data_IF_346815044400
#
_entry.id   IF_346815044400
#
_cell.length_a   1.000
_cell.length_b   1.000
_cell.length_c   1.000
_cell.angle_alpha   90.00
_cell.angle_beta   90.00
_cell.angle_gamma   90.00
#
_symmetry.space_group_name_H-M   'P 1'
#
loop_
_entity.id
_entity.type
_entity.pdbx_description
1 polymer ?
#
# COMPACT_ATOMS: atom_id res chain seq x y z
N UNK A 1 -39.28 -11.84 23.30
CA UNK A 1 -38.75 -10.50 23.82
C UNK A 1 -36.95 -11.15 24.29
N UNK A 2 -36.31 -10.11 23.47
CA UNK A 2 -34.85 -10.25 23.23
C UNK A 2 -34.81 -10.39 25.03
N UNK A 3 -33.50 -11.17 25.03
CA UNK A 3 -32.30 -11.09 26.54
C UNK A 3 -31.46 -9.78 26.20
N UNK A 4 -31.12 -9.43 25.76
CA UNK A 4 -29.70 -9.08 25.64
C UNK A 4 -28.62 -9.49 26.71
N UNK A 5 -27.89 -10.21 26.47
CA UNK A 5 -26.62 -10.36 27.49
C UNK A 5 -25.65 -8.97 27.47
N UNK A 6 -25.17 -8.36 28.53
CA UNK A 6 -24.39 -7.54 29.00
C UNK A 6 -23.18 -7.48 28.18
N UNK A 7 -22.84 -6.68 27.60
CA UNK A 7 -21.27 -5.98 27.09
C UNK A 7 -20.49 -5.57 28.61
N UNK A 8 -19.42 -6.43 29.01
CA UNK A 8 -18.56 -6.15 29.78
C UNK A 8 -17.30 -5.41 29.23
N UNK A 9 -17.66 -4.10 29.41
CA UNK A 9 -16.52 -2.93 29.06
C UNK A 9 -15.42 -3.32 29.75
N UNK A 10 -13.88 -3.51 29.16
CA UNK A 10 -12.60 -3.43 30.27
C UNK A 10 -12.19 -2.86 29.65
N UNK A 11 -11.86 -1.60 30.96
CA UNK A 11 -10.97 -0.21 31.29
C UNK A 11 -9.63 -0.77 31.28
N UNK A 12 -8.85 -0.42 30.45
CA UNK A 12 -7.40 -0.37 30.23
C UNK A 12 -6.33 0.78 30.80
N UNK A 13 -6.15 0.29 32.23
CA UNK A 13 -5.26 1.90 32.60
C UNK A 13 -3.84 2.12 31.48
N UNK A 14 -3.80 2.56 31.23
CA UNK A 14 -2.07 2.69 30.43
C UNK A 14 -1.24 3.42 31.38
N UNK A 15 -0.73 2.72 32.83
CA UNK A 15 0.49 3.08 33.43
C UNK A 15 1.30 4.00 32.65
N UNK A 16 1.64 5.39 32.27
CA UNK A 16 2.81 5.77 31.37
C UNK A 16 4.39 5.03 31.55
N UNK A 17 4.49 4.54 31.17
CA UNK A 17 6.47 4.46 30.91
C UNK A 17 6.76 3.34 30.01
N UNK A 18 6.99 4.14 28.65
CA UNK A 18 7.66 3.62 27.97
C UNK A 18 8.50 2.42 27.51
N UNK A 19 8.64 2.15 26.40
CA UNK A 19 9.33 0.62 25.41
C UNK A 19 9.53 -0.24 25.69
N UNK A 20 8.53 -0.85 25.58
CA UNK A 20 8.78 -2.51 24.41
C UNK A 20 9.19 -2.24 23.28
N UNK A 21 10.71 -2.81 23.15
CA UNK A 21 11.35 -2.72 21.84
C UNK A 21 10.98 -3.78 21.17
N UNK A 22 10.20 -3.88 20.58
CA UNK A 22 9.25 -5.18 19.77
C UNK A 22 10.75 -4.10 18.27
N UNK A 23 11.34 -5.91 18.09
CA UNK A 23 11.88 -6.17 17.16
C UNK A 23 11.52 -6.78 15.93
N UNK A 24 10.09 -6.55 15.57
CA UNK A 24 8.93 -6.59 14.77
C UNK A 24 10.01 -6.40 13.64
N UNK A 25 10.31 -7.42 12.37
CA UNK A 25 11.08 -7.37 10.99
C UNK A 25 9.69 -7.08 10.57
N UNK A 26 9.36 -5.60 10.43
CA UNK A 26 8.30 -4.56 9.42
C UNK A 26 8.25 -5.03 8.47
N UNK A 27 7.40 -6.47 7.50
CA UNK A 27 7.13 -6.18 6.79
C UNK A 27 6.03 -5.39 6.15
N UNK A 28 6.60 -4.25 5.84
CA UNK A 28 5.77 -2.89 5.57
C UNK A 28 5.09 -3.39 4.07
N UNK A 29 3.80 -4.19 4.86
CA UNK A 29 2.65 -4.17 4.15
C UNK A 29 2.50 -2.79 3.22
N UNK A 30 3.09 -2.51 1.64
CA UNK A 30 2.94 -1.96 1.45
C UNK A 30 1.32 -2.02 0.81
N UNK A 31 0.78 -1.00 2.14
CA UNK A 31 -0.77 -0.45 2.21
C UNK A 31 -0.72 0.57 0.43
N UNK A 32 -0.87 0.25 -0.50
CA UNK A 32 -0.90 0.91 -1.70
C UNK A 32 -2.32 0.93 -1.55
N UNK A 33 -2.13 2.71 -1.54
CA UNK A 33 -3.10 3.23 -0.97
C UNK A 33 -4.40 2.86 -2.29
N UNK A 34 -5.21 1.95 -2.58
CA UNK A 34 -6.46 2.01 -4.08
C UNK A 34 -6.46 3.26 -4.64
N UNK A 35 -6.24 4.28 -4.63
CA UNK A 35 -6.43 5.79 -4.99
C UNK A 35 -5.57 6.05 -6.53
N UNK A 36 -4.09 5.10 -6.41
CA UNK A 36 -3.02 5.65 -7.26
C UNK A 36 -2.61 4.37 -8.10
N UNK A 37 -3.59 3.28 -8.42
CA UNK A 37 -2.95 2.61 -9.57
C UNK A 37 -3.77 2.98 -10.55
N UNK A 38 -2.80 3.06 -11.81
CA UNK A 38 -3.02 3.62 -13.27
C UNK A 38 -3.29 2.09 -14.14
N UNK A 39 -4.04 2.01 -14.41
CA UNK A 39 -4.17 0.64 -15.70
C UNK A 39 -3.96 1.50 -17.15
N UNK A 40 -2.71 1.14 -17.81
CA UNK A 40 -2.35 1.65 -19.19
C UNK A 40 -1.81 0.29 -19.92
N UNK A 41 -2.43 -0.26 -20.80
CA UNK A 41 -2.09 -1.16 -21.95
C UNK A 41 -0.70 -0.77 -22.52
N UNK A 42 -0.19 -2.01 -22.80
CA UNK A 42 1.09 -1.95 -23.83
C UNK A 42 1.66 -3.22 -24.60
N UNK A 43 1.78 -2.83 -26.01
CA UNK A 43 1.94 -4.73 -26.77
C UNK A 43 3.64 -5.28 -25.58
N UNK A 44 3.15 -6.43 -25.87
CA UNK A 44 4.46 -7.35 -25.27
C UNK A 44 5.77 -6.84 -26.06
N UNK A 45 5.61 -6.85 -27.63
CA UNK A 45 7.06 -6.23 -28.61
C UNK A 45 7.01 -5.26 -28.39
N UNK A 46 6.54 -3.94 -27.64
CA UNK A 46 7.01 -2.61 -27.42
C UNK A 46 8.14 -3.03 -25.92
N UNK A 47 9.13 -2.08 -26.05
CA UNK A 47 9.17 -1.97 -25.11
C UNK A 47 9.16 -1.36 -23.61
N UNK A 48 9.14 -1.93 -22.70
CA UNK A 48 9.00 -1.44 -21.39
C UNK A 48 8.84 -0.16 -20.81
N UNK A 49 10.14 0.67 -21.21
CA UNK A 49 10.22 1.76 -21.16
C UNK A 49 9.35 3.26 -22.02
N UNK A 50 8.83 2.35 -22.67
CA UNK A 50 7.54 3.08 -23.67
C UNK A 50 6.91 3.51 -22.84
N UNK A 51 6.19 2.88 -21.02
CA UNK A 51 5.16 3.07 -20.52
C UNK A 51 5.23 4.85 -19.73
N UNK A 52 6.58 5.49 -19.85
CA UNK A 52 6.75 6.33 -19.37
C UNK A 52 5.70 7.06 -20.18
N UNK A 53 6.29 7.00 -21.35
CA UNK A 53 5.92 8.56 -22.03
C UNK A 53 4.22 8.21 -22.10
N UNK A 54 3.68 6.48 -22.23
CA UNK A 54 2.08 6.83 -22.21
C UNK A 54 1.70 7.13 -20.62
N UNK A 55 2.59 6.97 -19.66
CA UNK A 55 2.28 7.21 -18.13
C UNK A 55 2.13 8.90 -17.69
N UNK A 56 2.68 9.78 -18.37
CA UNK A 56 3.31 11.05 -18.30
C UNK A 56 1.93 11.79 -18.48
N UNK A 57 1.39 11.97 -19.47
CA UNK A 57 0.13 12.31 -19.71
C UNK A 57 -1.01 12.06 -18.95
N UNK A 58 -1.18 10.81 -18.72
CA UNK A 58 -2.02 10.60 -17.28
C UNK A 58 -1.88 10.82 -15.78
N UNK A 59 -0.88 10.69 -15.74
CA UNK A 59 -0.47 11.26 -14.20
C UNK A 59 -0.11 12.73 -13.96
N UNK A 60 0.30 13.47 -15.55
CA UNK A 60 0.55 15.07 -15.39
C UNK A 60 2.00 15.68 -14.83
N UNK A 61 3.33 14.82 -14.65
CA UNK A 61 4.11 14.62 -14.29
C UNK A 61 5.12 13.76 -15.24
N UNK A 62 6.44 14.01 -15.12
CA UNK A 62 7.47 13.76 -15.69
C UNK A 62 7.96 12.36 -14.87
N UNK A 63 8.28 11.52 -15.35
CA UNK A 63 8.96 10.21 -15.10
C UNK A 63 10.06 9.44 -15.71
N UNK A 64 11.43 10.81 -15.98
CA UNK A 64 12.28 10.45 -16.54
C UNK A 64 13.19 9.72 -15.63
N UNK A 65 13.39 10.17 -14.02
CA UNK A 65 14.06 9.76 -12.63
C UNK A 65 13.30 8.26 -12.14
N UNK A 66 12.52 7.92 -12.75
CA UNK A 66 11.34 6.81 -12.21
C UNK A 66 11.89 5.57 -12.99
N UNK A 67 12.16 4.62 -12.46
CA UNK A 67 12.56 2.73 -12.87
C UNK A 67 11.01 2.61 -12.99
N UNK A 68 11.66 1.37 -13.98
CA UNK A 68 10.13 0.65 -14.09
C UNK A 68 10.12 -0.74 -13.55
N UNK A 69 9.44 -1.20 -12.68
CA UNK A 69 9.64 -2.04 -12.10
C UNK A 69 8.72 -3.38 -12.43
N UNK A 70 8.89 -4.61 -12.59
CA UNK A 70 7.69 -5.75 -12.63
C UNK A 70 7.81 -6.45 -11.39
N UNK A 71 6.78 -6.76 -10.79
CA UNK A 71 5.83 -7.06 -9.68
C UNK A 71 6.35 -8.97 -10.13
N UNK A 72 7.25 -9.68 -9.20
CA UNK A 72 7.04 -10.83 -9.17
C UNK A 72 6.10 -11.82 -8.78
N UNK A 73 5.32 -12.50 -9.92
CA UNK A 73 3.72 -13.13 -9.16
C UNK A 73 4.25 -14.53 -8.80
N UNK A 74 4.38 -14.88 -7.59
CA UNK A 74 4.21 -16.20 -6.78
C UNK A 74 3.51 -16.95 -6.49
#
# INVERSE_FOLDING_TARGET
MTKREAEELIEIEIDGTEKAECTEESIVEQTYTPAECVSQAIDINEPIGNLKKLLEPRLQCSLDAHEICLQDIQ
#
